data_IF_864461035616
#
_entry.id   IF_864461035616
#
_cell.length_a   1.000
_cell.length_b   1.000
_cell.length_c   1.000
_cell.angle_alpha   90.00
_cell.angle_beta   90.00
_cell.angle_gamma   90.00
#
_symmetry.space_group_name_H-M   'P 1'
#
loop_
_entity.id
_entity.type
_entity.pdbx_description
1 polymer ?
#
# COMPACT_ATOMS: atom_id res chain seq x y z
N UNK A 1 -19.51 3.14 19.09
CA UNK A 1 -19.81 2.24 17.75
C UNK A 1 -20.82 2.86 17.01
N UNK A 2 -22.08 2.84 17.47
CA UNK A 2 -22.90 3.85 16.52
C UNK A 2 -23.00 4.95 15.83
N UNK A 3 -22.17 5.87 16.57
CA UNK A 3 -21.79 7.09 15.95
C UNK A 3 -20.49 6.40 14.81
N UNK A 4 -19.56 5.53 14.94
CA UNK A 4 -18.67 5.77 14.14
C UNK A 4 -18.93 5.05 12.67
N UNK A 5 -20.50 4.18 12.79
CA UNK A 5 -21.15 3.89 11.93
C UNK A 5 -21.77 4.64 11.20
N UNK A 6 -22.38 5.87 11.93
CA UNK A 6 -22.37 7.45 11.25
C UNK A 6 -21.64 8.14 10.53
N UNK A 7 -20.77 8.09 10.86
CA UNK A 7 -19.70 8.99 10.45
C UNK A 7 -18.89 7.86 8.95
N UNK A 8 -18.72 6.88 9.31
CA UNK A 8 -18.19 5.72 7.98
C UNK A 8 -19.65 6.37 6.54
N UNK A 9 -20.93 6.05 7.50
CA UNK A 9 -21.57 6.12 6.53
C UNK A 9 -22.30 6.96 5.49
N UNK A 10 -21.90 8.85 6.70
CA UNK A 10 -21.54 10.39 6.35
C UNK A 10 -20.82 10.26 5.08
N UNK A 11 -19.83 9.61 5.49
CA UNK A 11 -18.35 9.66 4.84
C UNK A 11 -18.75 9.48 3.29
N UNK A 12 -18.94 8.19 2.98
CA UNK A 12 -19.33 7.77 2.08
C UNK A 12 -20.88 7.64 0.81
N UNK A 13 -21.24 8.71 1.80
CA UNK A 13 -22.74 9.08 0.91
C UNK A 13 -21.95 9.90 0.38
N UNK A 14 -21.38 11.25 0.76
CA UNK A 14 -20.63 12.33 0.90
C UNK A 14 -19.88 12.24 -0.56
N UNK A 15 -19.02 11.16 -0.65
CA UNK A 15 -17.79 11.06 -1.74
C UNK A 15 -18.92 10.16 -2.95
N UNK A 16 -19.79 9.38 -2.64
CA UNK A 16 -20.92 9.15 -3.53
C UNK A 16 -21.34 9.87 -4.31
N UNK A 17 -21.99 10.92 -3.24
CA UNK A 17 -22.38 12.04 -4.11
C UNK A 17 -22.12 13.15 -5.32
N UNK A 18 -20.95 13.07 -4.52
CA UNK A 18 -19.85 13.90 -5.26
C UNK A 18 -19.62 13.36 -6.41
N UNK A 19 -19.27 12.24 -6.63
CA UNK A 19 -19.42 10.97 -8.18
C UNK A 19 -20.64 11.71 -9.37
N UNK A 20 -21.63 11.68 -8.08
CA UNK A 20 -22.32 11.87 -8.86
C UNK A 20 -22.73 12.67 -9.55
N UNK A 21 -22.71 13.82 -9.18
CA UNK A 21 -22.60 15.20 -9.37
C UNK A 21 -21.76 15.18 -10.54
N UNK A 22 -20.29 15.28 -10.29
CA UNK A 22 -19.36 15.19 -11.43
C UNK A 22 -19.61 14.02 -12.52
N UNK A 23 -19.99 13.30 -12.38
CA UNK A 23 -20.73 12.68 -13.92
C UNK A 23 -22.09 13.22 -14.38
N UNK A 24 -22.71 13.10 -13.83
CA UNK A 24 -24.38 13.79 -14.54
C UNK A 24 -24.48 14.91 -14.65
N UNK A 25 -23.64 16.52 -13.69
CA UNK A 25 -23.11 17.45 -14.44
C UNK A 25 -23.11 18.10 -15.80
N UNK A 26 -21.59 17.44 -15.66
CA UNK A 26 -21.02 17.93 -17.56
C UNK A 26 -21.86 17.69 -18.37
N UNK A 27 -21.76 18.08 -19.59
CA UNK A 27 -22.24 17.85 -20.52
C UNK A 27 -21.37 16.99 -21.90
N UNK A 28 -21.33 15.45 -21.70
CA UNK A 28 -20.88 15.02 -22.28
C UNK A 28 -20.66 14.07 -23.75
N UNK A 29 -20.04 14.97 -24.65
CA UNK A 29 -20.29 14.77 -25.75
C UNK A 29 -19.40 13.36 -25.86
N UNK A 30 -19.14 12.03 -26.63
CA UNK A 30 -18.47 11.06 -27.16
C UNK A 30 -18.30 11.21 -28.10
N UNK A 31 -16.70 10.87 -28.82
CA UNK A 31 -16.63 10.68 -30.20
C UNK A 31 -15.41 9.82 -29.79
N UNK A 32 -15.24 9.20 -31.24
CA UNK A 32 -13.73 7.97 -30.99
C UNK A 32 -12.39 8.64 -30.02
N UNK A 33 -12.48 9.61 -30.75
CA UNK A 33 -11.37 10.45 -30.74
C UNK A 33 -10.67 11.26 -28.80
N UNK A 34 -11.96 11.18 -28.34
CA UNK A 34 -12.08 11.53 -27.10
C UNK A 34 -12.27 10.87 -25.81
N UNK A 35 -12.31 9.11 -26.81
CA UNK A 35 -12.32 8.08 -25.64
C UNK A 35 -10.94 7.24 -26.14
N UNK A 36 -10.61 7.93 -27.00
CA UNK A 36 -8.42 7.14 -27.30
C UNK A 36 -7.97 7.70 -26.24
N UNK A 37 -6.62 6.60 -26.01
CA UNK A 37 -6.10 6.71 -24.91
C UNK A 37 -4.92 8.30 -25.39
N UNK A 38 -4.63 8.63 -24.44
CA UNK A 38 -3.76 9.76 -24.51
C UNK A 38 -2.11 9.38 -24.89
N UNK A 39 -1.86 9.26 -25.80
CA UNK A 39 -0.21 9.76 -26.42
C UNK A 39 0.67 11.04 -26.43
N UNK A 40 0.43 12.08 -25.49
CA UNK A 40 0.89 13.42 -25.73
C UNK A 40 0.76 13.63 -27.23
N UNK A 41 -0.55 13.23 -28.01
CA UNK A 41 -0.84 13.81 -28.91
C UNK A 41 -0.69 12.90 -30.31
N UNK A 42 0.00 11.71 -29.87
CA UNK A 42 0.37 10.32 -30.89
C UNK A 42 -0.35 9.34 -30.60
N UNK A 43 -0.41 9.18 -31.85
CA UNK A 43 -1.38 7.17 -32.01
C UNK A 43 -0.38 6.33 -31.03
N UNK A 44 -1.24 5.64 -30.31
CA UNK A 44 -0.23 4.73 -29.38
C UNK A 44 0.37 3.50 -29.85
N UNK A 45 1.91 3.54 -29.48
CA UNK A 45 2.44 2.48 -30.14
C UNK A 45 2.45 1.32 -29.31
N UNK A 46 1.27 0.70 -29.85
CA UNK A 46 1.45 -0.54 -28.89
C UNK A 46 0.24 -0.44 -27.54
N UNK A 47 0.21 -1.15 -26.90
CA UNK A 47 -0.11 -1.27 -25.27
C UNK A 47 0.47 -1.01 -24.59
N UNK A 48 -0.38 0.17 -23.51
CA UNK A 48 0.12 0.23 -22.42
C UNK A 48 0.90 -0.87 -21.16
N UNK A 49 0.41 -2.43 -21.16
CA UNK A 49 0.39 -3.14 -20.54
C UNK A 49 1.96 -3.54 -21.01
N UNK A 50 3.02 -2.73 -20.17
CA UNK A 50 4.33 -2.75 -20.45
C UNK A 50 4.72 -4.46 -19.28
N UNK A 51 6.06 -4.88 -20.05
CA UNK A 51 7.29 -5.94 -19.19
C UNK A 51 6.82 -5.37 -17.76
N UNK A 52 6.56 -5.71 -16.58
CA UNK A 52 6.15 -5.62 -15.37
C UNK A 52 8.11 -5.46 -14.73
N UNK A 53 8.85 -4.47 -14.49
CA UNK A 53 10.36 -4.65 -13.59
C UNK A 53 10.10 -5.93 -12.40
N UNK A 54 10.71 -7.10 -12.34
CA UNK A 54 11.31 -7.97 -11.35
C UNK A 54 11.88 -7.21 -9.75
N UNK A 55 12.14 -5.83 -10.07
CA UNK A 55 12.66 -5.29 -8.96
C UNK A 55 11.21 -4.47 -8.06
N UNK A 56 10.30 -3.54 -8.99
CA UNK A 56 8.75 -3.48 -7.75
C UNK A 56 8.54 -4.77 -7.40
N UNK A 57 8.39 -6.05 -8.12
CA UNK A 57 8.10 -7.23 -7.82
C UNK A 57 8.76 -7.66 -6.14
N UNK A 58 10.30 -7.62 -6.03
CA UNK A 58 11.19 -7.87 -4.60
C UNK A 58 10.51 -7.09 -3.57
N UNK A 59 10.64 -5.83 -3.85
CA UNK A 59 9.70 -4.41 -3.00
C UNK A 59 8.90 -4.94 -2.24
N UNK A 60 7.63 -5.52 -3.09
CA UNK A 60 6.61 -6.16 -2.79
C UNK A 60 6.32 -6.60 -1.98
N UNK A 61 7.77 -7.97 -2.42
CA UNK A 61 7.41 -9.20 -1.42
C UNK A 61 8.33 -8.79 -0.17
N UNK A 62 9.01 -8.27 -0.21
CA UNK A 62 9.87 -7.42 1.18
C UNK A 62 9.26 -6.48 2.26
N UNK A 63 8.09 -5.91 1.32
CA UNK A 63 7.43 -5.05 1.94
C UNK A 63 6.01 -5.75 2.64
N UNK A 64 5.46 -7.00 2.29
CA UNK A 64 5.03 -7.84 2.45
C UNK A 64 5.45 -8.70 3.72
N UNK A 65 6.36 -9.23 3.93
CA UNK A 65 6.75 -9.90 4.67
C UNK A 65 7.14 -8.87 6.25
N UNK A 66 7.99 -7.43 5.89
CA UNK A 66 7.91 -6.53 6.82
C UNK A 66 6.82 -6.17 7.68
N UNK A 67 5.38 -6.17 7.04
CA UNK A 67 4.12 -5.64 7.09
C UNK A 67 4.09 -6.88 7.56
N UNK A 68 4.11 -8.24 8.19
CA UNK A 68 3.77 -8.97 8.72
C UNK A 68 4.44 -9.05 10.15
N UNK A 69 5.97 -8.95 10.20
CA UNK A 69 6.60 -8.65 11.26
C UNK A 69 6.37 -7.29 12.19
N UNK A 70 5.44 -5.96 11.53
CA UNK A 70 4.94 -5.37 12.45
C UNK A 70 3.67 -5.55 12.84
N UNK A 71 2.87 -6.38 11.93
CA UNK A 71 1.91 -6.97 12.69
C UNK A 71 2.01 -7.54 13.85
N UNK A 72 3.09 -8.53 14.00
CA UNK A 72 3.48 -9.21 15.22
C UNK A 72 4.48 -8.63 16.32
N UNK A 73 4.87 -6.75 16.09
CA UNK A 73 4.86 -5.82 17.17
C UNK A 73 3.82 -5.28 17.15
N UNK A 74 2.62 -5.11 16.94
CA UNK A 74 1.39 -4.36 17.43
C UNK A 74 1.15 -4.43 18.50
N UNK A 75 1.06 -6.07 19.15
CA UNK A 75 0.36 -5.98 20.71
C UNK A 75 1.37 -5.67 21.44
N UNK A 76 2.22 -4.95 20.90
CA UNK A 76 3.63 -4.90 22.64
C UNK A 76 3.02 -3.95 23.40
N UNK A 77 2.36 -2.99 23.14
CA UNK A 77 1.81 -2.02 24.03
C UNK A 77 0.71 -3.00 25.00
N UNK A 78 0.03 -4.01 25.05
CA UNK A 78 -0.63 -4.51 25.71
C UNK A 78 0.34 -5.69 26.18
N UNK A 79 1.44 -6.06 25.52
CA UNK A 79 2.47 -6.81 26.40
C UNK A 79 2.72 -6.57 27.72
N UNK A 80 3.34 -5.29 27.72
CA UNK A 80 3.75 -4.88 28.86
C UNK A 80 3.38 -5.00 30.15
N UNK A 81 1.86 -5.19 29.81
CA UNK A 81 0.83 -5.29 31.05
C UNK A 81 0.71 -6.62 31.76
N UNK A 82 1.55 -7.56 31.12
CA UNK A 82 1.66 -9.06 31.30
C UNK A 82 2.57 -9.15 32.47
N UNK A 83 2.30 -10.15 33.05
CA UNK A 83 3.05 -10.56 34.62
C UNK A 83 4.59 -10.85 34.48
N UNK A 84 4.93 -11.51 33.15
CA UNK A 84 6.67 -11.18 32.89
C UNK A 84 6.67 -10.44 32.13
N UNK A 85 7.35 -9.19 32.47
CA UNK A 85 7.95 -7.99 31.47
C UNK A 85 9.01 -8.58 30.73
N UNK A 86 10.00 -9.16 31.61
CA UNK A 86 11.38 -9.71 30.98
C UNK A 86 11.42 -10.53 30.00
N UNK A 87 10.54 -11.24 29.49
CA UNK A 87 10.21 -12.17 29.13
C UNK A 87 9.38 -11.32 27.42
N UNK A 88 8.54 -10.50 27.39
CA UNK A 88 7.95 -9.99 26.61
C UNK A 88 8.98 -8.94 26.00
N UNK A 89 9.58 -8.44 26.85
CA UNK A 89 10.93 -7.36 26.41
C UNK A 89 11.83 -8.30 25.45
N UNK A 90 12.66 -9.53 25.88
CA UNK A 90 13.35 -10.54 25.28
C UNK A 90 13.05 -10.85 24.05
N UNK A 91 11.74 -11.23 24.06
CA UNK A 91 10.67 -11.79 22.53
C UNK A 91 10.52 -10.49 21.55
N UNK A 92 10.53 -9.14 22.49
CA UNK A 92 10.44 -8.04 21.26
C UNK A 92 11.41 -7.87 20.26
N UNK A 93 12.51 -7.50 21.59
CA UNK A 93 14.01 -7.66 20.72
C UNK A 93 14.81 -8.20 20.03
N UNK A 94 14.47 -9.62 20.21
CA UNK A 94 14.56 -10.98 19.11
C UNK A 94 13.91 -10.71 17.88
N UNK A 95 12.62 -10.20 18.22
CA UNK A 95 11.86 -9.94 16.76
C UNK A 95 12.16 -8.60 15.92
N UNK A 96 12.78 -7.38 16.51
CA UNK A 96 13.06 -6.06 15.99
C UNK A 96 14.95 -6.56 15.35
N UNK A 97 15.14 -7.46 16.35
CA UNK A 97 16.84 -7.58 15.79
C UNK A 97 16.60 -8.52 14.52
N UNK A 98 15.29 -9.22 14.23
CA UNK A 98 15.41 -10.56 13.03
C UNK A 98 14.85 -9.85 12.06
N UNK A 99 14.33 -8.47 12.28
CA UNK A 99 13.48 -7.43 11.17
C UNK A 99 14.93 -6.91 10.61
N UNK A 100 16.02 -6.57 11.50
CA UNK A 100 17.09 -5.86 10.75
C UNK A 100 17.73 -6.51 10.45
N UNK A 101 18.20 -8.07 11.03
CA UNK A 101 19.10 -8.62 9.82
C UNK A 101 18.38 -8.82 8.39
N UNK A 102 17.50 -9.37 8.48
CA UNK A 102 16.33 -9.61 7.44
C UNK A 102 16.68 -7.87 6.33
N UNK A 103 16.79 -6.87 6.67
CA UNK A 103 16.72 -5.92 6.09
C UNK A 103 17.82 -5.47 5.37
N UNK A 104 18.94 -6.29 6.49
CA UNK A 104 20.65 -5.88 6.50
C UNK A 104 20.99 -6.80 5.27
N UNK A 105 20.22 -8.28 5.10
CA UNK A 105 20.51 -8.97 4.03
C UNK A 105 20.32 -8.65 2.67
N UNK A 106 18.86 -8.19 2.73
CA UNK A 106 18.04 -7.67 1.30
C UNK A 106 18.81 -6.42 0.59
N UNK A 107 19.82 -5.76 1.67
CA UNK A 107 20.76 -4.43 0.81
C UNK A 107 21.94 -5.06 0.77
N UNK A 108 22.23 -6.41 1.57
CA UNK A 108 24.13 -6.75 1.04
C UNK A 108 23.93 -7.25 0.02
N UNK A 109 22.47 -7.86 -0.35
CA UNK A 109 22.25 -8.06 -2.02
C UNK A 109 21.96 -7.36 -3.16
N UNK A 110 21.75 -6.19 -2.53
CA UNK A 110 21.61 -4.81 -3.71
C UNK A 110 20.11 -5.29 -4.54
N UNK A 111 18.97 -5.76 -3.46
CA UNK A 111 18.04 -5.88 -3.74
C UNK A 111 17.01 -4.87 -4.05
N UNK A 112 17.52 -3.84 -3.17
CA UNK A 112 17.04 -2.18 -2.90
C UNK A 112 17.90 -1.55 -3.94
N UNK A 113 18.94 -1.42 -4.22
CA UNK A 113 19.67 -0.63 -5.03
C UNK A 113 19.09 -0.88 -6.87
N UNK A 114 18.40 0.61 -7.24
CA UNK A 114 18.49 1.18 -8.53
C UNK A 114 19.35 1.12 -9.45
N UNK A 115 19.37 0.66 -10.36
CA UNK A 115 20.36 0.74 -12.04
C UNK A 115 19.75 1.72 -12.20
N UNK A 116 20.63 3.20 -12.50
CA UNK A 116 20.02 3.62 -13.77
C UNK A 116 20.09 2.98 -14.83
#
# INVERSE_FOLDING_TARGET
>A
MINLMITLLTNTMLTSLMVLIAFWLPQTYNYSEKTSPYECGFDPVGSARLPFSMKFFLVAITFLLFDLEIALLLPLPWAIQANNTSLTLLMSFMLIILLAIGLAYEWLQKGLEWTK
#
